data_IF_746559073926
#
_entry.id   IF_746559073926
#
_cell.length_a   1.000
_cell.length_b   1.000
_cell.length_c   1.000
_cell.angle_alpha   90.00
_cell.angle_beta   90.00
_cell.angle_gamma   90.00
#
_symmetry.space_group_name_H-M   'P 1'
#
loop_
_entity.id
_entity.type
_entity.pdbx_description
1 polymer ?
#
# COMPACT_ATOMS: atom_id res chain seq x y z
N UNK A 1 -9.54 19.38 -3.75
CA UNK A 1 -10.05 18.13 -3.07
C UNK A 1 -9.56 18.06 -1.35
N UNK A 2 -9.86 17.19 -0.61
CA UNK A 2 -9.91 17.51 0.69
C UNK A 2 -8.92 15.31 0.31
N UNK A 3 -8.01 15.09 1.31
CA UNK A 3 -7.36 13.98 0.97
C UNK A 3 -8.13 12.89 1.90
N UNK A 4 -8.41 11.96 1.10
CA UNK A 4 -9.40 10.63 2.28
C UNK A 4 -8.15 10.24 3.48
N UNK A 5 -6.67 10.48 3.39
CA UNK A 5 -6.17 9.81 4.41
C UNK A 5 -5.05 11.62 4.25
N UNK A 6 -5.09 11.59 5.58
CA UNK A 6 -3.65 12.29 5.31
C UNK A 6 -2.94 12.49 6.39
N UNK A 7 -1.43 12.65 6.33
CA UNK A 7 -1.16 12.27 8.09
C UNK A 7 0.46 13.21 7.50
N UNK A 8 0.61 14.67 8.44
CA UNK A 8 2.05 15.07 8.34
C UNK A 8 2.89 15.22 9.67
N UNK A 9 4.24 14.46 9.51
CA UNK A 9 5.35 14.47 10.01
C UNK A 9 4.75 13.69 11.21
N UNK A 10 3.81 12.38 11.14
CA UNK A 10 3.76 11.74 11.90
C UNK A 10 5.01 10.52 12.48
N UNK A 11 4.61 10.57 14.05
CA UNK A 11 6.31 9.71 14.11
C UNK A 11 5.52 9.32 15.38
N UNK A 12 6.19 7.83 16.01
CA UNK A 12 5.72 7.30 16.76
C UNK A 12 7.02 6.13 16.92
N UNK A 13 7.12 5.96 18.75
CA UNK A 13 8.38 4.98 18.79
C UNK A 13 7.50 3.85 19.76
N UNK A 14 7.34 2.86 18.98
CA UNK A 14 7.12 1.23 19.93
C UNK A 14 7.97 0.64 20.29
N UNK A 15 9.10 0.48 20.42
CA UNK A 15 10.27 0.07 20.81
C UNK A 15 11.63 0.94 20.71
N UNK A 16 12.68 0.57 21.79
CA UNK A 16 14.14 1.42 21.40
C UNK A 16 14.66 0.85 19.90
N UNK A 17 14.23 -0.65 19.28
CA UNK A 17 14.78 -0.79 17.65
C UNK A 17 13.81 0.05 16.72
N UNK A 18 12.27 0.23 16.89
CA UNK A 18 11.51 0.27 16.20
C UNK A 18 10.56 1.75 16.11
N UNK A 19 10.65 2.35 15.54
CA UNK A 19 9.71 3.81 15.25
C UNK A 19 9.70 4.17 14.21
N UNK A 20 8.02 4.77 13.84
CA UNK A 20 7.83 5.40 12.47
C UNK A 20 8.50 7.04 12.53
N UNK A 21 9.45 7.08 11.70
CA UNK A 21 9.33 8.46 11.59
C UNK A 21 9.11 9.86 10.57
N UNK A 22 8.76 10.92 10.76
CA UNK A 22 8.47 11.74 9.83
C UNK A 22 7.27 11.29 8.69
N UNK A 23 6.38 10.58 8.74
CA UNK A 23 5.94 10.05 8.30
C UNK A 23 4.61 10.81 7.18
N UNK A 24 5.16 11.61 6.30
CA UNK A 24 4.07 12.16 5.59
C UNK A 24 3.78 11.49 4.33
N UNK A 25 2.40 11.69 4.41
CA UNK A 25 1.26 10.62 3.52
C UNK A 25 0.00 11.28 3.31
N UNK A 26 -0.38 11.14 1.77
CA UNK A 26 -1.56 11.95 1.40
C UNK A 26 -2.03 11.11 0.51
N UNK A 27 -2.94 10.25 0.86
CA UNK A 27 -4.11 9.18 -0.12
C UNK A 27 -5.39 10.18 -0.81
N UNK A 28 -5.22 10.78 -2.34
CA UNK A 28 -6.10 11.24 -2.67
C UNK A 28 -8.14 10.07 -2.39
N UNK A 29 -8.85 11.11 -2.88
CA UNK A 29 -10.10 11.17 -2.58
C UNK A 29 -10.86 10.02 -3.74
N UNK A 30 -11.13 8.92 -4.00
CA UNK A 30 -11.30 7.61 -5.24
C UNK A 30 -10.36 7.16 -5.38
N UNK A 31 -8.99 7.36 -4.57
CA UNK A 31 -7.75 6.50 -5.04
C UNK A 31 -7.72 5.00 -4.22
N UNK A 32 -7.23 4.32 -5.54
CA UNK A 32 -6.70 2.88 -5.41
C UNK A 32 -4.97 2.86 -4.63
N UNK A 33 -5.42 3.29 -3.45
CA UNK A 33 -3.83 3.37 -2.96
C UNK A 33 -2.84 2.00 -2.19
N UNK A 34 -1.95 1.87 -2.68
CA UNK A 34 -1.10 0.69 -2.07
C UNK A 34 -0.02 0.63 -1.30
N UNK A 35 -0.29 0.71 0.12
CA UNK A 35 0.80 0.65 0.70
C UNK A 35 1.77 -0.30 1.15
N UNK A 36 2.97 -0.03 0.07
CA UNK A 36 3.43 -1.66 -0.14
C UNK A 36 5.30 -1.55 1.18
N UNK A 37 5.57 -2.67 1.32
CA UNK A 37 6.79 -2.46 2.35
C UNK A 37 7.09 -4.00 2.71
N UNK A 38 8.60 -4.46 2.88
CA UNK A 38 8.84 -5.56 3.38
C UNK A 38 8.13 -5.81 4.92
N UNK A 39 7.88 -7.07 5.33
CA UNK A 39 7.48 -7.42 6.71
C UNK A 39 8.11 -6.55 7.53
N UNK A 40 7.65 -6.22 8.74
CA UNK A 40 8.11 -5.44 9.86
C UNK A 40 8.60 -4.42 9.74
N UNK A 41 8.41 -3.75 8.05
CA UNK A 41 8.84 -2.36 8.15
C UNK A 41 7.57 -1.14 8.69
N UNK A 42 6.78 -1.92 9.30
CA UNK A 42 6.36 -0.49 10.29
C UNK A 42 4.41 0.01 9.47
N UNK A 43 3.85 -1.02 8.19
CA UNK A 43 2.69 -1.20 7.86
C UNK A 43 2.09 -0.91 8.63
N UNK A 44 1.35 -1.85 9.39
CA UNK A 44 0.40 -2.45 10.41
C UNK A 44 -0.37 -1.11 11.81
N UNK A 45 1.64 -0.91 12.16
CA UNK A 45 1.76 0.21 12.83
C UNK A 45 1.07 1.59 12.30
N UNK A 46 1.68 2.08 11.35
CA UNK A 46 1.33 3.01 10.79
C UNK A 46 -0.38 3.09 10.73
N UNK A 47 -1.01 1.72 9.97
CA UNK A 47 -2.34 2.04 9.75
C UNK A 47 -3.59 1.99 10.75
N UNK A 48 -2.07 1.32 12.24
CA UNK A 48 -3.21 1.83 13.78
C UNK A 48 -2.96 3.05 14.04
N UNK A 49 -1.87 3.98 13.67
CA UNK A 49 -1.38 5.21 13.97
C UNK A 49 -2.54 6.27 13.36
N UNK A 50 -2.81 5.59 12.11
CA UNK A 50 -4.10 6.49 11.11
C UNK A 50 -5.40 6.51 11.67
N UNK A 51 -5.61 5.12 11.95
CA UNK A 51 -7.04 4.81 12.79
C UNK A 51 -7.63 5.23 13.95
N UNK A 52 -6.27 5.60 14.77
CA UNK A 52 -6.55 6.27 15.96
C UNK A 52 -6.22 5.54 16.97
N UNK A 53 -5.99 4.00 16.59
CA UNK A 53 -5.90 3.03 18.06
C UNK A 53 -4.36 2.76 18.71
N UNK A 54 -3.45 3.95 17.85
CA UNK A 54 -2.31 4.50 18.85
C UNK A 54 -1.60 6.20 18.96
N UNK A 55 -1.56 6.03 19.95
CA UNK A 55 -1.44 7.88 20.05
C UNK A 55 0.31 8.09 19.53
N UNK A 56 0.57 9.04 18.31
CA UNK A 56 1.19 9.19 17.81
C UNK A 56 2.32 10.45 18.90
N UNK A 57 3.33 10.02 18.89
CA UNK A 57 4.44 10.84 20.11
C UNK A 57 4.63 12.65 19.73
N UNK A 58 4.04 12.28 17.96
CA UNK A 58 4.66 13.39 16.87
C UNK A 58 3.53 13.75 16.18
N UNK A 59 3.36 14.87 15.28
CA UNK A 59 2.30 14.82 13.96
C UNK A 59 1.14 15.22 13.75
N UNK A 60 0.58 14.80 13.05
CA UNK A 60 -0.75 14.80 12.82
C UNK A 60 -1.73 13.37 12.42
N UNK A 61 -2.90 13.42 12.71
CA UNK A 61 -3.19 12.54 11.14
C UNK A 61 -5.18 13.22 10.57
N UNK A 62 -5.55 13.03 9.67
CA UNK A 62 -6.41 13.42 9.24
C UNK A 62 -7.25 12.13 8.04
N UNK A 63 -8.45 11.66 8.87
CA UNK A 63 -9.63 11.04 7.93
C UNK A 63 -10.70 11.36 7.30
N UNK A 64 -11.24 11.25 5.79
CA UNK A 64 -11.74 12.17 5.48
C UNK A 64 -12.00 13.59 5.93
N UNK A 65 -10.78 14.14 5.95
CA UNK A 65 -11.04 15.30 6.50
C UNK A 65 -11.71 15.92 7.84
N UNK A 66 -11.40 14.45 8.55
CA UNK A 66 -11.81 14.75 10.25
C UNK A 66 -10.31 14.50 11.24
N UNK A 67 -9.85 15.65 11.80
CA UNK A 67 -9.02 15.02 12.76
C UNK A 67 -9.27 13.94 13.49
N UNK A 68 -7.84 13.34 13.98
CA UNK A 68 -7.39 11.92 15.04
C UNK A 68 -6.51 12.40 15.86
N UNK A 69 -7.26 12.41 16.97
CA UNK A 69 -8.31 11.14 18.00
C UNK A 69 -9.61 12.43 17.63
N UNK A 70 -9.58 13.65 17.83
CA UNK A 70 -10.40 14.49 17.98
C UNK A 70 -11.88 14.18 17.59
N UNK A 71 -12.06 13.74 16.15
CA UNK A 71 -13.13 13.27 15.59
C UNK A 71 -13.19 12.01 14.93
N UNK A 72 -12.72 11.61 16.02
CA UNK A 72 -12.09 9.70 15.22
C UNK A 72 -13.55 9.25 14.97
N UNK A 73 -14.90 9.50 15.85
CA UNK A 73 -16.29 8.56 15.66
C UNK A 73 -17.16 9.03 14.37
N UNK A 74 -16.51 10.29 14.13
CA UNK A 74 -17.46 10.50 12.68
C UNK A 74 -16.41 9.98 11.11
N UNK A 75 -15.33 9.70 11.71
CA UNK A 75 -14.40 9.83 10.17
C UNK A 75 -14.47 8.08 10.46
N UNK A 76 -14.41 6.81 11.56
CA UNK A 76 -15.03 5.66 11.35
C UNK A 76 -16.03 5.39 11.04
N UNK A 77 -17.13 6.27 11.18
CA UNK A 77 -18.48 5.61 10.95
C UNK A 77 -19.16 5.66 9.79
N UNK A 78 -17.41 6.21 8.13
CA UNK A 78 -17.52 6.28 7.16
C UNK A 78 -15.90 5.62 6.84
N UNK A 79 -15.65 4.54 7.47
CA UNK A 79 -14.44 3.67 7.00
C UNK A 79 -14.60 2.81 7.43
N UNK A 80 -14.92 1.38 6.31
CA UNK A 80 -14.22 0.08 6.78
C UNK A 80 -13.16 -0.31 6.96
N UNK A 81 -12.97 -1.38 7.87
CA UNK A 81 -11.52 -1.81 8.08
C UNK A 81 -11.13 -3.32 8.04
N UNK A 82 -10.70 -3.98 7.79
CA UNK A 82 -10.40 -5.13 7.29
C UNK A 82 -8.39 -5.63 7.95
N UNK A 83 -8.31 -5.49 9.73
CA UNK A 83 -7.01 -5.44 9.88
C UNK A 83 -6.01 -7.19 9.40
N UNK A 84 -5.39 -7.07 10.03
CA UNK A 84 -4.21 -8.49 9.70
C UNK A 84 -4.65 -9.13 10.28
N UNK A 85 -4.93 -9.49 11.38
CA UNK A 85 -5.25 -10.11 12.29
C UNK A 85 -7.34 -10.14 13.06
N UNK A 86 -8.26 -10.32 12.25
CA UNK A 86 -9.18 -10.47 12.36
C UNK A 86 -9.57 -10.79 13.95
N UNK A 87 -10.71 -9.69 14.68
CA UNK A 87 -10.95 -10.41 15.98
C UNK A 87 -12.56 -10.77 15.93
N UNK A 88 -12.92 -11.53 15.35
CA UNK A 88 -14.42 -12.13 14.86
C UNK A 88 -14.80 -13.46 16.45
N UNK A 89 -15.53 -12.72 16.80
CA UNK A 89 -17.00 -13.76 17.86
C UNK A 89 -16.75 -15.60 17.58
N UNK A 90 -15.85 -16.34 18.33
CA UNK A 90 -15.80 -17.61 17.84
C UNK A 90 -17.10 -18.31 18.15
N UNK A 91 -17.88 -17.89 18.75
CA UNK A 91 -19.48 -18.65 19.11
C UNK A 91 -20.43 -18.01 18.45
N UNK A 92 -20.41 -17.26 17.87
CA UNK A 92 -21.67 -16.77 16.94
C UNK A 92 -21.39 -17.49 15.41
N UNK A 93 -22.51 -17.84 14.82
CA UNK A 93 -22.50 -17.51 13.34
C UNK A 93 -21.97 -16.63 12.60
N UNK A 94 -22.30 -16.78 11.03
CA UNK A 94 -22.08 -16.03 9.85
C UNK A 94 -23.42 -15.50 10.09
N UNK A 95 -24.47 -15.61 10.11
CA UNK A 95 -25.90 -15.09 10.14
C UNK A 95 -25.56 -14.04 11.38
N UNK A 96 -25.17 -14.36 12.84
CA UNK A 96 -24.96 -14.02 13.98
C UNK A 96 -24.10 -12.59 13.56
N UNK A 97 -23.07 -13.13 13.11
CA UNK A 97 -22.34 -11.79 12.88
C UNK A 97 -22.42 -10.67 12.14
N UNK A 98 -23.59 -10.82 10.95
CA UNK A 98 -23.73 -9.82 10.46
C UNK A 98 -25.04 -9.38 10.83
N UNK A 99 -26.24 -9.80 11.78
CA UNK A 99 -26.80 -9.32 12.25
C UNK A 99 -26.40 -7.96 13.42
N UNK A 100 -24.76 -8.71 14.15
CA UNK A 100 -24.33 -7.83 15.36
C UNK A 100 -23.44 -6.72 14.45
N UNK A 101 -23.22 -6.94 13.29
CA UNK A 101 -22.59 -5.92 12.56
C UNK A 101 -23.90 -4.50 12.28
N UNK A 102 -24.50 -5.23 11.47
CA UNK A 102 -25.62 -4.55 11.16
C UNK A 102 -26.14 -3.21 12.10
N UNK A 103 -26.36 -3.56 13.61
CA UNK A 103 -26.40 -3.33 14.76
C UNK A 103 -25.63 -1.71 14.80
N UNK A 104 -24.83 -1.72 14.55
CA UNK A 104 -24.08 -0.65 14.53
C UNK A 104 -23.35 0.42 13.80
N UNK A 105 -23.83 -0.02 12.49
CA UNK A 105 -23.99 0.60 10.73
C UNK A 105 -25.23 0.87 11.04
N UNK A 106 -25.84 1.99 10.63
CA UNK A 106 -27.25 2.65 10.08
C UNK A 106 -27.15 2.53 8.52
N UNK A 107 -26.21 2.55 7.68
CA UNK A 107 -25.94 2.61 6.34
C UNK A 107 -25.91 0.96 5.87
N UNK A 108 -25.79 0.06 6.87
CA UNK A 108 -25.84 -1.16 6.34
C UNK A 108 -26.57 -2.11 4.98
N UNK A 109 -25.96 -1.96 4.49
CA UNK A 109 -26.88 -2.61 2.91
C UNK A 109 -27.10 -4.59 3.21
N UNK A 110 -28.23 -4.82 3.74
CA UNK A 110 -28.86 -6.06 4.44
C UNK A 110 -28.79 -6.64 2.91
N UNK A 111 -29.38 -5.82 1.84
CA UNK A 111 -29.69 -6.80 0.39
C UNK A 111 -28.16 -7.48 -0.18
N UNK A 112 -27.32 -6.53 -0.11
CA UNK A 112 -25.96 -6.70 -0.98
C UNK A 112 -25.71 -8.14 0.06
N UNK A 113 -25.35 -7.92 1.61
CA UNK A 113 -25.30 -8.90 2.24
C UNK A 113 -25.18 -10.44 1.97
N UNK A 114 -26.91 -10.18 1.85
CA UNK A 114 -26.82 -11.74 1.19
C UNK A 114 -26.89 -12.23 0.22
N UNK A 115 -26.38 -11.03 -0.87
CA UNK A 115 -25.58 -11.19 -2.39
C UNK A 115 -24.80 -12.05 -2.18
N UNK A 116 -23.55 -11.19 -1.39
CA UNK A 116 -22.34 -11.42 -0.89
C UNK A 116 -22.04 -12.98 -0.36
N UNK A 117 -23.07 -13.05 0.72
CA UNK A 117 -23.01 -14.48 1.48
C UNK A 117 -23.68 -15.62 0.33
N UNK A 118 -23.93 -15.47 -0.73
CA UNK A 118 -24.46 -16.56 -1.66
C UNK A 118 -23.39 -16.67 -2.55
N UNK A 119 -22.70 -15.73 -3.29
CA UNK A 119 -21.31 -15.32 -4.03
C UNK A 119 -20.31 -15.95 -3.34
N UNK A 120 -19.94 -15.58 -2.21
CA UNK A 120 -18.63 -15.79 -1.23
C UNK A 120 -18.98 -17.42 -1.04
N UNK A 121 -19.68 -17.76 -0.92
CA UNK A 121 -20.65 -19.33 -0.19
C UNK A 121 -19.99 -19.75 0.70
N UNK A 122 -20.80 -18.80 1.68
CA UNK A 122 -20.44 -18.52 2.97
C UNK A 122 -21.94 -19.14 3.77
N UNK A 123 -21.51 -20.42 4.45
CA UNK A 123 -22.78 -21.03 5.12
C UNK A 123 -23.23 -20.09 6.24
N UNK A 124 -24.73 -19.80 6.72
CA UNK A 124 -25.12 -18.80 7.56
C UNK A 124 -25.17 -19.62 8.76
N UNK A 125 -25.38 -20.76 9.17
CA UNK A 125 -24.80 -21.10 10.33
C UNK A 125 -23.99 -21.76 11.18
N UNK A 126 -22.79 -21.71 9.67
CA UNK A 126 -21.22 -22.43 10.41
C UNK A 126 -21.12 -21.11 11.41
N UNK A 127 -20.56 -21.44 12.40
CA UNK A 127 -19.70 -20.91 13.41
C UNK A 127 -18.30 -20.30 13.10
N UNK A 128 -18.19 -18.86 13.40
CA UNK A 128 -16.90 -18.53 12.87
C UNK A 128 -15.80 -19.02 13.43
N UNK A 129 -15.66 -19.66 14.61
CA UNK A 129 -14.42 -20.67 15.25
C UNK A 129 -14.28 -21.88 13.98
N UNK A 130 -15.63 -22.06 13.02
CA UNK A 130 -14.73 -23.25 12.26
C UNK A 130 -14.95 -22.94 10.67
N UNK A 131 -14.70 -21.43 10.58
CA UNK A 131 -14.20 -20.64 9.52
C UNK A 131 -12.85 -21.36 9.42
N UNK A 132 -12.93 -21.68 7.72
CA UNK A 132 -11.21 -21.35 6.82
C UNK A 132 -10.32 -19.75 6.80
N UNK A 133 -9.24 -19.60 6.68
CA UNK A 133 -8.61 -18.42 6.59
C UNK A 133 -9.41 -17.71 5.34
N UNK A 134 -9.76 -18.57 4.23
CA UNK A 134 -10.80 -17.97 3.13
C UNK A 134 -12.15 -17.27 3.36
N UNK A 135 -12.57 -18.49 4.27
CA UNK A 135 -14.31 -18.02 4.37
C UNK A 135 -13.83 -16.32 5.41
N UNK A 136 -12.91 -16.82 5.85
CA UNK A 136 -12.54 -15.59 7.16
C UNK A 136 -12.65 -14.44 6.53
N UNK A 137 -11.95 -14.49 5.59
CA UNK A 137 -11.32 -13.02 4.58
C UNK A 137 -12.42 -12.42 3.73
N UNK A 138 -13.30 -13.72 3.02
CA UNK A 138 -14.99 -13.60 2.63
C UNK A 138 -15.66 -12.67 3.28
N UNK A 139 -15.73 -13.45 5.14
CA UNK A 139 -16.55 -12.32 5.53
C UNK A 139 -16.33 -11.17 6.20
N UNK A 140 -14.87 -10.95 6.41
CA UNK A 140 -14.11 -9.33 6.72
C UNK A 140 -14.60 -8.38 5.78
N UNK A 141 -14.37 -9.14 4.32
CA UNK A 141 -14.84 -8.55 3.36
C UNK A 141 -15.76 -7.72 3.03
N UNK A 142 -17.22 -9.12 3.22
CA UNK A 142 -18.27 -8.77 3.08
C UNK A 142 -18.62 -7.82 4.36
N UNK A 143 -18.65 -7.59 5.63
CA UNK A 143 -18.56 -7.06 6.81
C UNK A 143 -17.81 -5.44 6.28
N UNK A 144 -17.01 -4.76 5.53
CA UNK A 144 -16.10 -4.04 5.73
C UNK A 144 -16.82 -3.24 4.76
N UNK A 145 -17.78 -3.93 3.56
CA UNK A 145 -18.35 -3.32 2.19
C UNK A 145 -19.75 -3.35 2.35
N UNK A 146 -20.41 -3.86 3.21
CA UNK A 146 -21.72 -3.74 3.34
C UNK A 146 -22.01 -2.56 4.74
N UNK A 147 -21.15 -1.78 5.52
CA UNK A 147 -21.03 -0.90 5.92
C UNK A 147 -21.85 0.47 4.89
N UNK A 148 -21.23 0.45 3.94
CA UNK A 148 -20.95 1.53 2.79
C UNK A 148 -19.88 2.55 2.56
N UNK A 149 -18.46 2.02 3.21
CA UNK A 149 -17.64 3.14 3.52
C UNK A 149 -17.23 3.76 2.73
N UNK A 150 -16.91 5.15 2.80
CA UNK A 150 -15.85 6.17 1.32
C UNK A 150 -14.67 5.64 1.53
N UNK A 151 -14.02 5.08 2.46
CA UNK A 151 -12.87 4.70 2.88
C UNK A 151 -12.73 3.17 3.56
N UNK A 152 -11.79 2.64 2.48
CA UNK A 152 -11.55 1.49 3.31
C UNK A 152 -9.71 1.28 3.32
N UNK A 153 -9.76 1.13 4.74
CA UNK A 153 -8.30 0.79 5.01
C UNK A 153 -8.09 -1.44 5.30
N UNK A 154 -7.51 -1.55 4.39
CA UNK A 154 -6.97 -3.06 4.61
C UNK A 154 -5.99 -3.50 4.79
N UNK A 155 -5.49 -4.10 5.94
CA UNK A 155 -4.45 -4.46 6.23
C UNK A 155 -3.74 -5.90 6.18
N UNK A 156 -3.15 -6.23 4.94
CA UNK A 156 -2.74 -7.65 4.60
C UNK A 156 -3.85 -8.34 3.86
N UNK A 157 -4.89 -8.07 3.34
CA UNK A 157 -5.92 -8.41 2.80
C UNK A 157 -6.23 -9.47 2.20
N UNK A 158 -5.05 -10.10 1.60
CA UNK A 158 -4.57 -10.99 1.02
C UNK A 158 -4.00 -11.86 1.11
N UNK A 159 -3.18 -12.10 2.27
CA UNK A 159 -2.29 -12.52 2.53
C UNK A 159 -2.23 -13.88 3.01
N UNK A 160 -1.56 -15.03 2.45
CA UNK A 160 -1.91 -16.44 2.30
C UNK A 160 -3.39 -17.36 2.29
N UNK A 161 -4.08 -16.32 1.57
CA UNK A 161 -5.20 -17.01 0.39
C UNK A 161 -4.82 -17.24 -0.68
N UNK A 162 -5.37 -18.16 -1.35
CA UNK A 162 -5.55 -19.37 -2.10
C UNK A 162 -6.25 -18.46 -3.43
N UNK A 163 -5.51 -18.72 -4.68
CA UNK A 163 -6.37 -17.62 -6.11
C UNK A 163 -7.24 -17.50 -6.66
N UNK A 164 -7.67 -18.57 -6.06
CA UNK A 164 -9.29 -18.39 -6.03
C UNK A 164 -10.48 -17.27 -5.11
N UNK A 165 -9.86 -18.06 -3.92
CA UNK A 165 -10.71 -16.61 -2.85
C UNK A 165 -10.06 -15.68 -3.08
N UNK A 166 -8.45 -15.20 -3.27
CA UNK A 166 -8.23 -13.98 -3.68
C UNK A 166 -8.99 -13.42 -5.24
N UNK A 167 -8.91 -13.79 -5.93
CA UNK A 167 -9.59 -13.32 -6.65
C UNK A 167 -11.55 -12.84 -6.31
N UNK A 168 -12.21 -13.71 -5.14
CA UNK A 168 -13.28 -13.26 -5.44
C UNK A 168 -13.20 -12.29 -4.40
N UNK A 169 -12.48 -12.29 -3.51
CA UNK A 169 -12.07 -10.95 -2.14
C UNK A 169 -12.15 -9.67 -3.44
N UNK A 170 -11.01 -9.97 -4.16
CA UNK A 170 -10.76 -8.57 -4.81
C UNK A 170 -12.07 -8.07 -5.91
N UNK A 171 -12.46 -9.30 -6.55
CA UNK A 171 -13.79 -8.56 -7.62
C UNK A 171 -14.67 -8.16 -6.84
N UNK A 172 -14.96 -8.69 -5.43
CA UNK A 172 -16.22 -7.83 -4.75
C UNK A 172 -15.52 -6.28 -4.13
N UNK A 173 -14.06 -6.28 -3.81
CA UNK A 173 -13.79 -4.82 -3.92
C UNK A 173 -13.75 -3.91 -4.86
N UNK A 174 -13.46 -4.39 -5.97
CA UNK A 174 -13.62 -3.72 -7.18
C UNK A 174 -14.80 -3.17 -7.46
N UNK A 175 -15.62 -4.02 -7.83
CA UNK A 175 -16.79 -3.71 -7.79
C UNK A 175 -17.94 -3.16 -7.17
N UNK A 176 -17.58 -2.76 -5.54
CA UNK A 176 -18.01 -1.95 -4.76
C UNK A 176 -16.80 -0.74 -4.91
N UNK A 177 -16.00 -0.42 -5.42
CA UNK A 177 -15.01 1.00 -5.70
C UNK A 177 -15.85 1.77 -7.19
N UNK A 178 -15.78 0.43 -8.34
CA UNK A 178 -16.61 1.43 -9.45
C UNK A 178 -17.89 1.77 -9.72
N UNK A 179 -18.48 1.30 -8.30
CA UNK A 179 -19.85 1.98 -7.52
C UNK A 179 -20.23 2.82 -6.64
N UNK A 180 -19.48 3.05 -6.32
CA UNK A 180 -19.34 4.04 -5.56
C UNK A 180 -18.47 5.15 -5.26
N UNK A 181 -17.15 4.71 -6.28
CA UNK A 181 -16.07 6.13 -6.04
C UNK A 181 -15.38 6.01 -4.56
N UNK A 182 -15.55 4.62 -3.58
CA UNK A 182 -14.72 4.84 -2.20
C UNK A 182 -13.18 5.01 -2.64
N UNK A 183 -12.61 5.23 -1.52
CA UNK A 183 -11.07 5.21 -1.29
C UNK A 183 -10.63 4.30 -0.79
N UNK A 184 -9.68 3.40 -1.30
CA UNK A 184 -8.83 2.14 -0.57
C UNK A 184 -7.50 2.90 -0.55
N UNK A 185 -6.99 2.07 1.04
CA UNK A 185 -5.96 2.27 1.58
C UNK A 185 -5.63 0.50 1.45
N UNK A 186 -4.82 0.01 1.29
CA UNK A 186 -4.33 -1.33 1.25
C UNK A 186 -3.14 -1.67 1.67
N UNK A 187 -2.79 -2.35 2.73
CA UNK A 187 -1.25 -2.89 2.33
C UNK A 187 -0.49 -4.01 1.85
N UNK A 188 0.27 -4.19 1.46
CA UNK A 188 1.00 -5.28 1.26
C UNK A 188 2.09 -5.42 1.09
N UNK A 189 2.84 -6.72 1.40
CA UNK A 189 4.33 -6.99 1.09
C UNK A 189 4.84 -7.48 -0.56
N UNK A 190 3.65 -7.48 -1.42
CA UNK A 190 3.71 -8.53 -2.30
C UNK A 190 3.35 -7.41 -3.57
N UNK A 191 4.48 -6.52 -4.47
CA UNK A 191 4.45 -5.67 -5.46
C UNK A 191 3.21 -6.22 -6.71
N UNK A 192 3.18 -7.66 -6.62
CA UNK A 192 2.22 -7.48 -8.31
C UNK A 192 1.13 -7.96 -7.96
N UNK A 193 0.58 -7.74 -6.61
CA UNK A 193 -0.82 -8.13 -6.10
C UNK A 193 -1.04 -6.26 -6.44
N UNK A 194 -0.14 -5.77 -6.02
CA UNK A 194 -0.66 -3.97 -5.92
C UNK A 194 -1.06 -3.54 -7.14
N UNK A 195 0.23 -4.03 -7.97
CA UNK A 195 0.15 -3.75 -9.45
C UNK A 195 -0.97 -3.41 -10.14
N UNK A 196 -1.85 -4.56 -10.00
CA UNK A 196 -2.85 -5.17 -10.52
C UNK A 196 -4.52 -3.94 -10.47
N UNK A 197 -4.52 -3.40 -9.45
CA UNK A 197 -5.32 -2.77 -9.34
C UNK A 197 -5.23 -1.24 -8.44
N UNK A 198 -4.30 -1.06 -8.04
CA UNK A 198 -3.56 0.18 -7.49
C UNK A 198 -3.29 0.93 -8.35
N UNK A 199 -3.82 2.75 -7.98
CA UNK A 199 -3.29 3.90 -8.93
C UNK A 199 -2.34 5.08 -8.18
N UNK A 200 -2.11 4.29 -7.15
CA UNK A 200 -1.41 5.21 -6.50
C UNK A 200 -0.26 4.07 -5.57
N UNK A 201 0.66 4.84 -5.14
CA UNK A 201 1.82 3.51 -4.43
C UNK A 201 2.44 4.08 -3.29
N UNK A 202 2.50 4.05 -2.14
CA UNK A 202 3.68 4.75 -0.97
C UNK A 202 4.62 3.66 -0.59
N UNK A 203 5.51 3.08 -0.79
CA UNK A 203 6.38 2.66 -0.21
C UNK A 203 7.29 2.69 1.18
N UNK A 204 6.68 1.44 2.36
CA UNK A 204 7.83 2.23 3.39
C UNK A 204 8.70 1.09 3.54
N UNK A 205 10.10 1.50 4.31
CA UNK A 205 11.23 1.12 4.96
C UNK A 205 11.73 1.58 5.93
N UNK A 206 11.78 0.32 7.39
CA UNK A 206 12.36 1.18 8.81
C UNK A 206 11.78 2.17 9.17
N UNK A 207 10.37 1.99 9.04
CA UNK A 207 9.54 3.37 9.75
C UNK A 207 9.28 4.49 9.09
N UNK A 208 9.61 4.76 7.80
CA UNK A 208 9.76 5.99 6.88
C UNK A 208 8.83 5.45 5.77
N UNK A 209 8.50 6.69 4.76
CA UNK A 209 7.84 6.64 3.79
C UNK A 209 8.92 6.87 2.89
N UNK A 210 9.41 5.89 1.98
CA UNK A 210 10.65 6.07 1.26
C UNK A 210 10.19 6.85 -0.13
N UNK A 211 9.20 6.69 -0.63
CA UNK A 211 8.46 7.03 -1.88
C UNK A 211 6.96 7.19 -1.85
N UNK A 212 6.33 8.00 -2.22
CA UNK A 212 4.59 8.17 -2.39
C UNK A 212 4.62 8.94 -3.90
N UNK A 213 3.99 8.00 -4.98
CA UNK A 213 3.89 8.41 -6.34
C UNK A 213 2.53 7.59 -6.98
N UNK A 214 2.03 8.02 -7.88
CA UNK A 214 0.93 7.38 -9.11
C UNK A 214 1.84 6.21 -9.63
N UNK A 215 1.01 4.95 -9.84
CA UNK A 215 1.54 3.38 -10.08
C UNK A 215 2.14 3.61 -11.00
N UNK A 216 1.59 4.32 -12.41
CA UNK A 216 2.14 4.42 -13.65
C UNK A 216 3.44 5.15 -13.54
N UNK A 217 4.02 6.07 -12.70
CA UNK A 217 4.96 6.74 -12.84
C UNK A 217 6.50 5.85 -11.98
N UNK A 218 5.60 4.76 -11.06
CA UNK A 218 6.41 3.52 -10.44
C UNK A 218 6.59 3.16 -11.28
N UNK A 219 6.14 2.40 -12.31
CA UNK A 219 6.19 1.16 -13.38
C UNK A 219 7.19 1.87 -14.48
N UNK A 220 6.90 3.03 -15.16
CA UNK A 220 7.47 3.72 -16.17
C UNK A 220 8.76 4.37 -15.94
N UNK A 221 8.81 4.82 -15.26
CA UNK A 221 10.09 5.61 -13.98
C UNK A 221 11.23 4.75 -13.80
N UNK A 222 11.04 3.25 -13.60
CA UNK A 222 12.37 2.81 -13.36
C UNK A 222 12.68 1.92 -14.27
N UNK A 223 14.14 2.28 -15.03
CA UNK A 223 14.90 2.07 -15.71
C UNK A 223 16.48 1.38 -15.39
N UNK A 224 17.00 0.05 -16.45
CA UNK A 224 17.65 -0.38 -16.34
C UNK A 224 18.40 0.68 -17.92
N UNK A 225 19.51 1.20 -17.39
CA UNK A 225 20.46 2.11 -18.46
C UNK A 225 21.70 1.14 -18.07
N UNK A 226 22.19 1.02 -20.02
CA UNK A 226 23.84 0.38 -20.33
C UNK A 226 24.28 1.13 -21.50
N UNK A 227 25.58 1.71 -21.13
CA UNK A 227 26.25 2.74 -21.11
C UNK A 227 27.70 2.24 -21.40
N UNK A 228 28.78 2.73 -22.09
CA UNK A 228 30.23 2.55 -22.25
C UNK A 228 30.96 3.65 -21.40
N UNK A 229 31.59 3.85 -20.62
CA UNK A 229 32.41 5.30 -20.42
C UNK A 229 33.75 4.89 -19.64
N UNK A 230 34.68 5.50 -20.47
CA UNK A 230 35.96 5.86 -20.69
C UNK A 230 36.76 6.02 -18.97
N UNK A 231 36.15 6.45 -17.91
CA UNK A 231 35.81 6.90 -16.60
C UNK A 231 35.19 6.10 -15.91
N UNK A 232 35.09 6.79 -14.65
CA UNK A 232 34.18 6.53 -13.56
C UNK A 232 32.53 7.75 -14.17
N UNK A 233 31.66 7.87 -14.73
CA UNK A 233 30.26 8.88 -14.46
C UNK A 233 29.74 9.26 -13.41
N UNK A 234 29.70 10.45 -13.02
CA UNK A 234 29.39 10.71 -11.96
C UNK A 234 27.77 11.48 -11.63
N UNK A 235 26.98 11.03 -11.87
CA UNK A 235 25.44 11.54 -11.58
C UNK A 235 25.18 13.21 -11.18
N UNK A 236 26.23 14.04 -10.92
CA UNK A 236 25.95 15.33 -10.85
C UNK A 236 24.56 15.76 -11.91
N UNK A 237 24.16 16.43 -11.40
CA UNK A 237 23.06 17.18 -12.00
C UNK A 237 22.17 16.39 -13.14
N UNK A 238 22.53 14.88 -12.49
CA UNK A 238 20.81 13.98 -13.84
C UNK A 238 19.85 14.56 -12.66
N UNK A 239 18.91 14.23 -14.06
CA UNK A 239 17.81 14.39 -13.92
C UNK A 239 16.62 14.10 -13.63
N UNK A 240 17.48 12.17 -12.92
CA UNK A 240 16.72 11.24 -12.98
C UNK A 240 17.55 11.09 -11.25
N UNK A 241 17.20 10.11 -10.52
CA UNK A 241 17.45 9.00 -9.40
C UNK A 241 18.53 8.46 -9.90
N UNK A 242 19.63 8.01 -9.32
CA UNK A 242 20.49 6.73 -9.54
C UNK A 242 19.99 6.29 -8.09
N UNK A 243 19.90 4.82 -8.27
CA UNK A 243 19.25 3.48 -7.26
C UNK A 243 20.59 2.75 -7.10
N UNK A 244 20.99 2.10 -8.36
CA UNK A 244 22.02 1.06 -8.32
C UNK A 244 22.91 1.52 -9.76
N UNK A 245 24.25 1.14 -9.35
CA UNK A 245 25.40 1.57 -10.44
C UNK A 245 25.63 0.39 -10.17
N UNK A 246 26.47 -0.70 -11.32
CA UNK A 246 27.34 -1.90 -11.64
C UNK A 246 28.17 -1.61 -12.47
N UNK A 247 29.43 -2.01 -12.65
CA UNK A 247 30.79 -1.78 -13.65
C UNK A 247 31.04 -3.21 -13.94
N UNK A 248 31.16 -3.37 -15.22
CA UNK A 248 31.31 -4.49 -15.56
C UNK A 248 33.08 -4.27 -15.78
N UNK A 249 33.80 -5.81 -15.89
CA UNK A 249 35.43 -5.39 -16.02
C UNK A 249 35.73 -4.88 -17.71
N UNK A 250 34.58 -4.81 -19.03
CA UNK A 250 34.86 -4.33 -19.91
C UNK A 250 34.43 -2.93 -20.15
N UNK A 251 34.82 -1.82 -19.02
CA UNK A 251 34.13 -0.54 -19.37
C UNK A 251 32.62 0.10 -19.48
N UNK A 252 31.70 -1.37 -19.41
CA UNK A 252 30.35 -1.12 -19.42
C UNK A 252 30.09 -1.16 -18.13
N UNK A 253 29.23 -0.08 -17.83
CA UNK A 253 28.53 0.66 -16.97
C UNK A 253 26.55 0.35 -17.05
N UNK A 254 26.27 -0.26 -15.94
CA UNK A 254 24.82 -0.64 -16.12
C UNK A 254 24.04 0.41 -14.32
N UNK A 255 23.70 1.25 -15.15
CA UNK A 255 22.51 1.88 -13.83
C UNK A 255 21.18 2.12 -13.39
N UNK A 256 20.65 1.40 -12.38
CA UNK A 256 19.27 1.72 -12.47
C UNK A 256 18.82 2.81 -11.68
N UNK A 257 17.96 3.70 -12.59
CA UNK A 257 17.22 4.81 -12.54
C UNK A 257 15.95 4.62 -11.82
N UNK A 258 15.55 5.46 -11.53
CA UNK A 258 14.19 6.28 -11.36
C UNK A 258 13.79 7.55 -11.68
N UNK A 259 12.71 8.25 -12.19
CA UNK A 259 12.03 9.04 -12.88
C UNK A 259 12.72 9.22 -14.03
N UNK A 260 13.01 7.90 -14.91
CA UNK A 260 13.42 8.61 -16.07
C UNK A 260 12.11 8.53 -17.46
N UNK A 261 12.58 9.66 -18.13
CA UNK A 261 11.77 9.82 -19.34
C UNK A 261 12.92 9.78 -20.68
N UNK A 262 12.10 9.44 -21.74
CA UNK A 262 13.29 9.38 -22.37
C UNK A 262 14.08 10.69 -23.53
N UNK A 263 14.00 11.85 -22.87
CA UNK A 263 14.14 12.85 -22.99
C UNK A 263 15.84 12.81 -22.51
N UNK A 264 15.97 12.38 -21.19
CA UNK A 264 16.49 12.32 -20.53
C UNK A 264 18.21 11.60 -20.94
N UNK A 265 18.11 11.03 -21.87
CA UNK A 265 19.06 10.65 -23.06
C UNK A 265 20.01 11.79 -22.99
N UNK A 266 19.93 12.77 -23.69
CA UNK A 266 20.51 14.09 -23.78
C UNK A 266 21.18 14.57 -22.68
N UNK A 267 21.27 14.03 -21.34
CA UNK A 267 22.23 14.29 -20.24
C UNK A 267 23.56 13.56 -20.40
N UNK A 268 23.15 12.13 -21.07
CA UNK A 268 24.15 11.39 -21.29
C UNK A 268 25.27 12.10 -22.31
N UNK A 269 24.80 12.12 -23.06
CA UNK A 269 25.28 12.58 -24.42
C UNK A 269 26.39 13.82 -24.20
N UNK A 270 26.03 14.75 -23.47
CA UNK A 270 26.43 16.31 -22.55
C UNK A 270 27.47 15.73 -21.80
N UNK A 271 27.45 14.96 -21.44
CA UNK A 271 28.83 13.90 -20.61
C UNK A 271 29.49 12.77 -21.74
N UNK A 272 29.50 13.15 -22.69
CA UNK A 272 30.29 12.44 -23.92
C UNK A 272 30.12 10.95 -24.15
N UNK A 273 29.17 10.17 -23.30
CA UNK A 273 28.62 9.03 -22.82
C UNK A 273 27.39 8.23 -23.83
N UNK A 274 27.47 7.23 -24.94
CA UNK A 274 26.57 7.01 -25.79
C UNK A 274 25.71 6.23 -24.97
N UNK A 275 24.71 6.41 -24.57
CA UNK A 275 23.52 5.39 -24.10
C UNK A 275 23.46 4.03 -25.30
N UNK A 276 23.23 3.13 -24.84
CA UNK A 276 23.84 1.36 -25.98
C UNK A 276 22.43 0.89 -25.42
N UNK A 277 21.55 0.77 -24.34
CA UNK A 277 20.45 0.26 -23.87
C UNK A 277 19.87 0.83 -22.41
N UNK A 278 18.29 1.42 -22.64
CA UNK A 278 17.41 1.56 -21.65
C UNK A 278 16.47 0.51 -21.58
N UNK A 279 16.27 -0.17 -20.40
CA UNK A 279 15.40 -1.35 -20.70
C UNK A 279 14.79 -1.26 -19.49
N UNK A 280 13.52 -1.53 -19.57
CA UNK A 280 12.16 -1.43 -18.24
C UNK A 280 12.73 -2.67 -17.38
N UNK A 281 12.43 -1.98 -16.21
CA UNK A 281 12.38 -2.59 -15.08
C UNK A 281 11.43 -3.40 -14.76
N UNK A 282 11.31 -4.51 -14.24
CA UNK A 282 10.20 -5.05 -13.80
C UNK A 282 9.39 -4.49 -12.64
N UNK A 283 8.24 -4.44 -12.08
CA UNK A 283 8.09 -3.27 -10.75
C UNK A 283 8.71 -4.06 -9.21
N UNK A 284 9.19 -5.46 -9.42
CA UNK A 284 9.14 -6.23 -8.24
C UNK A 284 10.87 -5.35 -8.39
N UNK A 285 11.61 -5.94 -8.78
CA UNK A 285 13.36 -5.48 -9.57
C UNK A 285 12.81 -3.79 -8.99
N UNK A 286 12.38 -3.00 -9.44
CA UNK A 286 12.24 -1.67 -9.00
C UNK A 286 12.62 -1.53 -7.27
N UNK A 287 11.54 -2.10 -7.03
CA UNK A 287 10.82 -2.01 -6.13
C UNK A 287 12.56 -2.39 -4.85
N UNK A 288 12.94 -3.59 -5.31
CA UNK A 288 14.13 -3.88 -4.25
C UNK A 288 15.31 -3.10 -4.67
N UNK A 289 15.71 -2.62 -6.17
CA UNK A 289 16.64 -1.91 -5.83
C UNK A 289 16.10 -0.43 -5.44
N UNK A 290 15.02 0.18 -5.23
CA UNK A 290 14.50 1.20 -4.30
C UNK A 290 15.15 1.18 -3.17
N UNK A 291 14.90 0.05 -2.18
CA UNK A 291 14.97 -0.38 -0.79
C UNK A 291 16.51 -0.38 -0.52
N UNK A 292 17.36 -1.09 -1.27
CA UNK A 292 18.58 -0.97 -1.77
C UNK A 292 19.03 0.29 -1.11
N UNK A 293 18.55 0.78 -2.33
CA UNK A 293 19.36 2.10 -1.94
C UNK A 293 19.11 3.16 -1.06
N UNK A 294 17.95 3.33 -0.29
CA UNK A 294 17.21 3.55 0.64
C UNK A 294 18.21 3.29 1.70
N UNK A 295 18.55 2.11 1.84
CA UNK A 295 19.00 1.17 2.83
C UNK A 295 20.53 2.15 3.02
N UNK A 296 21.30 1.60 1.38
CA UNK A 296 22.40 2.12 1.28
C UNK A 296 23.06 3.86 1.77
N UNK A 297 22.07 4.57 1.67
CA UNK A 297 22.05 5.93 1.95
C UNK A 297 22.13 6.10 3.51
N UNK A 298 21.36 5.06 3.58
CA UNK A 298 21.08 5.32 5.60
C UNK A 298 22.64 4.61 6.55
N UNK A 299 23.83 3.79 5.56
CA UNK A 299 24.54 3.32 5.85
C UNK A 299 25.87 4.04 5.57
N UNK A 300 26.20 5.64 6.61
CA UNK A 300 27.35 6.17 6.11
C UNK A 300 28.37 5.05 7.40
N UNK A 301 29.46 5.12 6.54
CA UNK A 301 30.31 4.43 7.49
C UNK A 301 30.55 5.03 9.50
N UNK A 302 30.25 4.45 10.00
CA UNK A 302 31.46 5.60 11.71
C UNK A 302 32.64 5.73 11.30
#
# INVERSE_FOLDING_TARGET
MTAAIESKGLSYRASPQFAIENLTLTVPPGALYGFLGPNGCGKTTTIRLLLGLLRPDAGSVRLLGHPVPDALPAALARTGVIPDRPHLHPYLTVSESLAFHRAFYPGWDARWAAELVGEFRLTPEQKLAGLSKGETAKLMMLLALCQKPDLLVLDEPMDGLDPVVRRDVLSALLDYVSTRGATVFVSSHLVHELERFCDWIGVMDRGRLVVELPMDEFRNGNKRIRFAANGVLEPVGAPFALLARERDAGALETWVVRGWHPEMTGWFEQQGVAVREVADLDLEDGFVELLRAFRGVGAAPE
#
